data_IF_223406565297
#
_entry.id   IF_223406565297
#
_cell.length_a   1.000
_cell.length_b   1.000
_cell.length_c   1.000
_cell.angle_alpha   90.00
_cell.angle_beta   90.00
_cell.angle_gamma   90.00
#
_symmetry.space_group_name_H-M   'P 1'
#
loop_
_entity.id
_entity.type
_entity.pdbx_description
1 polymer ?
#
# COMPACT_ATOMS: atom_id res chain seq x y z
N UNK A 1 15.95 2.37 17.97
CA UNK A 1 15.03 2.68 18.45
C UNK A 1 15.29 2.42 20.40
N UNK A 2 14.65 0.65 20.61
CA UNK A 2 14.41 0.11 21.82
C UNK A 2 16.32 -0.45 22.11
N UNK A 3 16.77 -0.92 20.90
CA UNK A 3 18.35 -1.58 20.53
C UNK A 3 19.30 -0.40 20.96
N UNK A 4 18.99 1.17 21.11
CA UNK A 4 19.60 2.10 21.30
C UNK A 4 20.02 2.80 22.81
N UNK A 5 18.71 1.78 23.50
CA UNK A 5 18.84 2.19 24.95
C UNK A 5 20.05 1.94 26.01
N UNK A 6 20.53 2.33 26.65
CA UNK A 6 21.74 1.73 27.79
C UNK A 6 21.63 0.36 27.94
N UNK A 7 22.53 -0.45 28.40
CA UNK A 7 22.28 -2.22 28.21
C UNK A 7 21.44 -2.76 29.55
N UNK A 8 21.48 -1.70 30.36
CA UNK A 8 21.11 -2.21 32.00
C UNK A 8 19.19 -1.80 31.33
N UNK A 9 18.93 -0.51 30.70
CA UNK A 9 17.30 -0.54 30.01
C UNK A 9 17.09 -1.42 29.12
N UNK A 10 17.60 -1.98 28.32
CA UNK A 10 17.41 -3.25 27.51
C UNK A 10 17.49 -4.41 28.47
N UNK A 11 18.00 -4.72 29.37
CA UNK A 11 17.33 -5.46 30.21
C UNK A 11 16.05 -5.59 31.00
N UNK A 12 15.57 -4.60 31.11
CA UNK A 12 14.33 -4.24 31.89
C UNK A 12 13.59 -5.00 31.46
N UNK A 13 12.44 -5.92 32.47
CA UNK A 13 11.51 -6.94 31.72
C UNK A 13 10.59 -5.87 31.14
N UNK A 14 10.03 -5.00 30.76
CA UNK A 14 9.10 -4.21 30.16
C UNK A 14 9.82 -3.87 28.55
N UNK A 15 11.09 -3.57 28.49
CA UNK A 15 11.62 -3.30 27.62
C UNK A 15 11.87 -4.37 26.57
N UNK A 16 11.90 -5.54 27.11
CA UNK A 16 12.34 -7.05 26.99
C UNK A 16 11.06 -7.85 26.01
N UNK A 17 9.43 -7.68 26.83
CA UNK A 17 8.72 -7.83 26.34
C UNK A 17 8.16 -6.91 25.14
N UNK A 18 8.77 -5.74 25.36
CA UNK A 18 8.16 -4.54 23.89
C UNK A 18 8.55 -4.83 22.60
N UNK A 19 10.30 -5.15 23.15
CA UNK A 19 11.23 -5.67 21.93
C UNK A 19 10.52 -6.75 20.91
N UNK A 20 10.45 -7.90 21.97
CA UNK A 20 9.53 -8.93 21.65
C UNK A 20 8.35 -9.20 20.73
N UNK A 21 7.24 -8.40 20.85
CA UNK A 21 6.34 -7.86 20.52
C UNK A 21 6.50 -6.85 19.07
N UNK A 22 7.52 -6.29 19.43
CA UNK A 22 7.88 -5.25 18.18
C UNK A 22 8.36 -6.23 16.66
N UNK A 23 8.80 -7.23 17.40
CA UNK A 23 9.67 -7.91 16.44
C UNK A 23 9.34 -8.90 15.85
N UNK A 24 8.24 -9.64 16.53
CA UNK A 24 7.87 -11.12 16.23
C UNK A 24 5.79 -10.92 16.14
N UNK A 25 5.00 -10.04 16.32
CA UNK A 25 3.62 -10.05 16.34
C UNK A 25 3.16 -10.10 14.98
N UNK A 26 3.78 -10.66 14.05
CA UNK A 26 3.62 -10.94 12.67
C UNK A 26 4.24 -11.90 12.37
N UNK A 27 4.79 -12.70 13.37
CA UNK A 27 5.40 -14.24 13.26
C UNK A 27 3.92 -14.95 13.40
N UNK A 28 3.44 -16.43 12.96
CA UNK A 28 2.64 -17.08 12.43
C UNK A 28 2.68 -18.57 13.10
N UNK A 29 1.67 -19.05 13.61
CA UNK A 29 1.78 -20.28 15.24
C UNK A 29 2.41 -21.54 14.04
N UNK A 30 2.26 -21.45 13.15
CA UNK A 30 2.33 -22.49 11.87
C UNK A 30 4.18 -22.57 11.50
N UNK A 31 4.76 -21.35 11.65
CA UNK A 31 5.95 -20.83 10.79
C UNK A 31 6.30 -20.31 9.79
N UNK A 32 4.61 -19.91 9.07
CA UNK A 32 4.86 -18.86 7.96
C UNK A 32 4.58 -17.84 8.33
N UNK A 33 5.09 -17.03 9.25
CA UNK A 33 4.94 -15.72 9.56
C UNK A 33 6.61 -15.45 9.46
N UNK A 34 6.74 -13.99 9.59
CA UNK A 34 8.00 -13.59 9.69
C UNK A 34 8.10 -12.63 10.67
N UNK A 35 9.61 -12.16 11.35
CA UNK A 35 10.52 -11.93 10.06
C UNK A 35 11.61 -13.19 10.14
N UNK A 36 11.39 -14.32 11.30
CA UNK A 36 12.28 -15.30 11.37
C UNK A 36 11.70 -16.33 11.26
N UNK A 37 10.00 -16.44 11.10
CA UNK A 37 9.92 -17.94 10.95
C UNK A 37 9.40 -18.79 12.21
N UNK A 38 9.50 -18.35 13.39
CA UNK A 38 9.49 -18.79 14.57
C UNK A 38 8.22 -19.65 14.42
N UNK A 39 8.12 -20.37 15.25
CA UNK A 39 6.99 -22.00 15.71
C UNK A 39 6.29 -22.22 16.53
N UNK A 40 4.78 -22.08 17.01
CA UNK A 40 4.29 -22.47 18.23
C UNK A 40 5.19 -21.78 19.24
N UNK A 41 5.25 -22.27 20.01
CA UNK A 41 5.87 -22.04 21.36
C UNK A 41 6.99 -21.15 21.47
N UNK A 42 8.19 -21.59 20.05
CA UNK A 42 9.13 -20.41 20.06
C UNK A 42 8.55 -18.68 19.95
N UNK A 43 7.61 -18.38 19.63
CA UNK A 43 7.09 -17.22 19.47
C UNK A 43 6.73 -16.72 20.85
N UNK A 44 7.43 -15.79 21.56
CA UNK A 44 7.02 -15.25 22.30
C UNK A 44 5.24 -14.99 23.05
N UNK A 45 5.21 -15.44 24.20
CA UNK A 45 3.74 -15.14 24.41
C UNK A 45 3.14 -13.89 24.22
N UNK A 46 3.42 -13.20 24.89
CA UNK A 46 3.47 -11.60 24.18
C UNK A 46 3.03 -11.04 22.97
N UNK A 47 3.19 -11.24 22.36
CA UNK A 47 3.97 -11.51 20.83
C UNK A 47 2.20 -12.11 19.68
N UNK A 48 2.07 -13.14 20.53
CA UNK A 48 0.93 -14.28 19.77
C UNK A 48 -0.06 -13.58 20.38
N UNK A 49 -0.07 -13.14 21.94
CA UNK A 49 -1.16 -12.21 22.01
C UNK A 49 -2.09 -11.27 21.19
N UNK A 50 -0.78 -10.34 20.95
CA UNK A 50 -0.54 -9.03 20.03
C UNK A 50 -0.97 -9.08 18.54
N UNK A 51 -0.23 -10.07 18.39
CA UNK A 51 -0.95 -11.23 16.98
C UNK A 51 -1.99 -10.95 16.78
N UNK A 52 -3.07 -11.61 17.85
CA UNK A 52 -4.06 -12.11 17.66
C UNK A 52 -5.39 -10.67 17.73
N UNK A 53 -5.07 -9.70 18.85
CA UNK A 53 -5.55 -8.83 19.08
C UNK A 53 -5.51 -7.75 17.66
N UNK A 54 -4.55 -7.69 17.15
CA UNK A 54 -3.80 -7.04 15.77
C UNK A 54 -5.46 -7.37 14.50
N UNK A 55 -5.31 -8.47 14.18
CA UNK A 55 -6.18 -9.33 14.00
C UNK A 55 -7.72 -8.93 14.02
N UNK A 56 -7.97 -9.29 15.39
CA UNK A 56 -8.90 -8.99 15.84
C UNK A 56 -10.21 -7.55 15.31
N UNK A 57 -8.74 -6.41 16.18
CA UNK A 57 -9.23 -5.30 15.84
C UNK A 57 -9.05 -4.67 13.82
N UNK A 58 -8.13 -5.56 13.20
CA UNK A 58 -8.02 -5.15 11.36
C UNK A 58 -9.47 -5.77 11.44
N UNK A 59 -9.89 -6.61 11.93
CA UNK A 59 -11.78 -6.91 11.15
C UNK A 59 -12.51 -6.50 12.14
N UNK A 60 -12.37 -6.26 13.07
CA UNK A 60 -13.88 -5.84 13.50
C UNK A 60 -13.38 -3.80 13.52
N UNK A 61 -12.83 -3.48 13.31
CA UNK A 61 -12.70 -1.83 13.08
C UNK A 61 -12.76 -1.61 11.75
N UNK A 62 -13.43 -0.23 11.38
CA UNK A 62 -14.01 0.00 9.91
C UNK A 62 -12.77 1.03 9.56
N UNK A 63 -11.91 1.16 8.29
CA UNK A 63 -10.89 1.95 7.83
C UNK A 63 -11.59 1.96 6.80
N UNK A 64 -11.03 3.47 6.38
CA UNK A 64 -11.25 4.27 5.31
C UNK A 64 -11.13 3.36 3.65
N UNK A 65 -11.25 1.96 3.35
CA UNK A 65 -11.30 1.06 2.27
C UNK A 65 -12.47 -0.40 2.49
N UNK A 66 -12.56 -0.53 3.96
CA UNK A 66 -12.96 -2.11 4.29
C UNK A 66 -14.19 -1.50 5.40
N UNK A 67 -15.60 -1.77 5.46
CA UNK A 67 -16.44 -1.75 6.73
C UNK A 67 -15.77 -3.04 7.11
N UNK A 68 -16.31 -2.59 8.06
CA UNK A 68 -16.06 -3.27 9.64
C UNK A 68 -16.75 -4.82 9.56
N UNK A 69 -16.41 -5.79 9.82
CA UNK A 69 -16.95 -7.50 9.63
C UNK A 69 -17.66 -7.04 10.99
N UNK A 70 -18.97 -7.81 10.92
CA UNK A 70 -19.71 -8.10 12.75
C UNK A 70 -18.79 -9.04 13.66
N UNK A 71 -19.02 -8.66 14.85
CA UNK A 71 -18.08 -9.41 15.51
C UNK A 71 -17.94 -11.12 15.46
N UNK A 72 -19.06 -11.84 14.95
CA UNK A 72 -19.40 -13.26 14.97
C UNK A 72 -18.53 -13.63 13.39
N UNK A 73 -18.47 -12.71 12.44
CA UNK A 73 -17.56 -13.19 11.28
C UNK A 73 -16.05 -12.86 11.56
N UNK A 74 -15.84 -12.00 12.43
CA UNK A 74 -14.57 -12.07 12.68
C UNK A 74 -13.77 -13.26 13.49
N UNK A 75 -14.15 -13.54 14.12
CA UNK A 75 -14.44 -14.61 15.13
C UNK A 75 -14.28 -16.07 14.40
N UNK A 76 -15.50 -16.26 13.05
CA UNK A 76 -15.40 -17.02 12.34
C UNK A 76 -14.26 -17.32 11.68
N UNK A 77 -13.69 -16.00 11.02
CA UNK A 77 -12.76 -16.12 10.21
C UNK A 77 -11.24 -16.00 10.51
N UNK A 78 -11.40 -15.86 12.01
CA UNK A 78 -10.16 -16.12 12.85
C UNK A 78 -9.59 -17.99 13.14
N UNK A 79 -11.18 -18.23 13.61
CA UNK A 79 -11.39 -19.62 13.93
C UNK A 79 -11.26 -20.41 12.87
N UNK A 80 -11.66 -20.18 11.35
CA UNK A 80 -10.99 -21.06 10.40
C UNK A 80 -9.63 -20.77 9.82
N UNK A 81 -9.05 -20.08 10.48
CA UNK A 81 -7.62 -19.82 9.80
C UNK A 81 -7.16 -18.82 8.57
N UNK A 82 -8.30 -18.10 8.07
CA UNK A 82 -8.30 -16.89 7.25
C UNK A 82 -7.39 -16.02 7.12
N UNK A 83 -7.16 -15.45 8.37
CA UNK A 83 -6.00 -14.92 9.22
C UNK A 83 -4.60 -15.20 9.24
N UNK A 84 -4.30 -16.47 9.38
CA UNK A 84 -3.10 -17.09 9.83
C UNK A 84 -3.28 -17.99 11.23
N UNK A 85 -2.53 -19.09 10.97
CA UNK A 85 -2.18 -19.89 12.19
C UNK A 85 -1.93 -19.19 13.76
N UNK A 86 -3.17 -19.08 14.31
CA UNK A 86 -2.97 -18.72 16.07
C UNK A 86 -2.96 -19.92 16.98
N UNK A 87 -2.07 -19.53 17.89
CA UNK A 87 -1.93 -20.57 19.42
C UNK A 87 -3.68 -21.03 20.19
N UNK A 88 -3.87 -22.18 19.95
CA UNK A 88 -4.89 -23.10 20.16
C UNK A 88 -5.78 -22.34 21.65
N UNK A 89 -4.72 -22.12 22.69
CA UNK A 89 -4.88 -21.83 23.68
C UNK A 89 -5.19 -20.33 24.07
N UNK A 90 -4.81 -19.26 23.09
CA UNK A 90 -5.23 -17.68 23.11
C UNK A 90 -6.38 -18.38 22.26
N UNK A 91 -6.57 -18.71 21.22
CA UNK A 91 -8.56 -18.96 20.65
C UNK A 91 -9.24 -19.81 21.47
N UNK A 92 -9.13 -20.10 22.10
CA UNK A 92 -10.02 -20.56 23.41
C UNK A 92 -10.31 -19.58 24.42
N UNK A 93 -9.07 -18.82 24.72
CA UNK A 93 -9.29 -17.69 25.77
C UNK A 93 -10.17 -16.72 24.82
N UNK A 94 -10.24 -16.10 23.39
CA UNK A 94 -10.72 -15.39 22.92
C UNK A 94 -12.17 -15.97 22.72
N UNK A 95 -12.62 -17.25 22.50
CA UNK A 95 -13.82 -17.57 22.98
C UNK A 95 -14.34 -17.29 23.66
N UNK A 96 -13.58 -17.56 25.41
CA UNK A 96 -14.08 -17.13 26.50
C UNK A 96 -14.67 -15.54 26.54
N UNK A 97 -13.84 -14.94 26.14
CA UNK A 97 -13.92 -13.70 26.25
C UNK A 97 -14.85 -12.90 25.24
N UNK A 98 -15.38 -13.38 24.29
CA UNK A 98 -16.06 -12.85 23.27
C UNK A 98 -17.29 -12.11 23.00
N UNK A 99 -18.27 -12.40 24.50
CA UNK A 99 -19.21 -11.99 24.77
C UNK A 99 -18.54 -10.40 25.42
N UNK A 100 -17.78 -10.18 26.05
CA UNK A 100 -17.55 -9.01 26.72
C UNK A 100 -16.92 -8.27 25.55
N UNK A 101 -16.05 -8.75 24.69
CA UNK A 101 -15.54 -7.83 23.83
C UNK A 101 -16.06 -7.28 23.04
N UNK A 102 -17.44 -8.32 22.39
CA UNK A 102 -18.83 -7.68 21.58
C UNK A 102 -19.50 -6.72 22.37
N UNK A 103 -19.87 -6.63 23.80
CA UNK A 103 -20.10 -5.37 24.51
C UNK A 103 -19.84 -4.04 24.74
N UNK A 104 -18.46 -4.18 24.64
CA UNK A 104 -17.34 -3.50 25.27
C UNK A 104 -17.24 -2.42 23.62
N UNK A 105 -16.81 -3.09 22.63
CA UNK A 105 -17.07 -2.66 21.10
C UNK A 105 -18.55 -1.66 20.57
N UNK A 106 -19.55 -2.54 21.03
CA UNK A 106 -20.91 -1.92 21.03
C UNK A 106 -20.83 -0.88 21.94
N UNK A 107 -20.35 -0.73 23.09
CA UNK A 107 -20.52 0.61 24.01
C UNK A 107 -19.53 1.69 23.27
N UNK A 108 -18.30 1.67 23.11
CA UNK A 108 -17.34 2.01 22.59
C UNK A 108 -17.75 2.55 21.03
N UNK A 109 -18.65 2.21 20.35
CA UNK A 109 -19.17 2.51 19.31
C UNK A 109 -20.30 3.78 19.43
N UNK A 110 -21.47 3.31 20.45
CA UNK A 110 -22.43 4.37 20.77
C UNK A 110 -21.35 5.62 21.50
N UNK A 111 -20.99 5.20 22.30
CA UNK A 111 -19.62 6.83 22.68
C UNK A 111 -19.44 7.51 21.99
N UNK A 112 -18.79 7.00 20.96
CA UNK A 112 -18.27 7.89 19.61
C UNK A 112 -19.45 8.38 18.65
N UNK A 113 -20.66 7.35 18.32
CA UNK A 113 -21.66 8.01 17.76
C UNK A 113 -22.64 9.22 19.06
N UNK A 114 -22.36 9.03 20.08
CA UNK A 114 -23.05 10.13 20.88
C UNK A 114 -22.15 11.17 21.08
N UNK A 115 -20.99 11.22 21.36
CA UNK A 115 -19.74 12.27 21.20
C UNK A 115 -20.09 12.88 19.62
N UNK A 116 -20.00 11.93 18.55
CA UNK A 116 -20.61 12.39 17.22
C UNK A 116 -21.69 13.92 17.41
N UNK A 117 -23.11 13.35 17.66
CA UNK A 117 -23.97 13.82 17.62
C UNK A 117 -24.10 15.47 18.98
N UNK A 118 -23.19 15.23 19.70
CA UNK A 118 -22.84 16.42 20.23
C UNK A 118 -22.51 17.88 20.22
N UNK A 119 -21.72 17.01 19.11
CA UNK A 119 -20.32 18.47 18.13
C UNK A 119 -21.32 18.92 16.74
N UNK A 120 -22.39 18.23 16.47
CA UNK A 120 -23.13 18.63 14.93
C UNK A 120 -23.92 20.60 14.65
N UNK A 121 -23.58 21.06 15.93
CA UNK A 121 -24.18 22.37 16.48
C UNK A 121 -23.16 23.41 16.22
N UNK A 122 -21.93 23.23 14.80
CA UNK A 122 -21.55 24.39 14.30
C UNK A 122 -20.41 23.61 13.75
N UNK A 123 -20.63 23.51 12.57
CA UNK A 123 -19.48 23.63 11.19
C UNK A 123 -18.39 22.26 11.76
N UNK A 124 -18.77 21.63 10.34
CA UNK A 124 -17.99 20.47 10.17
C UNK A 124 -16.62 21.05 9.90
N UNK A 125 -15.80 21.09 11.08
CA UNK A 125 -13.95 20.85 10.88
C UNK A 125 -13.44 19.75 10.50
N UNK A 126 -13.33 19.12 9.00
CA UNK A 126 -12.65 18.25 9.20
C UNK A 126 -11.31 17.73 9.62
N UNK A 127 -10.38 19.06 10.25
CA UNK A 127 -9.12 18.95 10.61
C UNK A 127 -9.49 18.33 12.19
N UNK A 128 -10.29 18.27 12.53
CA UNK A 128 -11.08 18.09 13.73
C UNK A 128 -11.57 16.51 13.61
N UNK A 129 -12.10 16.01 13.05
CA UNK A 129 -12.41 14.36 12.80
C UNK A 129 -10.93 13.83 12.51
N UNK A 130 -10.16 13.60 12.28
CA UNK A 130 -9.05 13.20 12.08
C UNK A 130 -8.21 13.04 13.30
N UNK A 131 -8.18 14.09 14.13
CA UNK A 131 -7.42 14.36 15.32
C UNK A 131 -8.27 13.44 16.75
N UNK A 132 -9.38 12.99 16.66
CA UNK A 132 -10.40 12.25 17.57
C UNK A 132 -10.29 11.10 17.58
N UNK A 133 -9.73 10.12 16.93
CA UNK A 133 -9.71 8.82 17.12
C UNK A 133 -8.76 7.85 17.11
N UNK A 134 -7.92 8.60 17.96
CA UNK A 134 -6.76 8.16 18.76
C UNK A 134 -6.78 8.82 20.82
N UNK A 135 -7.56 8.19 20.99
CA UNK A 135 -7.25 8.85 22.63
C UNK A 135 -6.46 7.87 22.94
N UNK A 136 -4.97 7.85 22.98
CA UNK A 136 -3.78 7.34 23.04
C UNK A 136 -3.25 8.94 22.59
N UNK A 137 -2.79 9.49 23.45
CA UNK A 137 -1.72 11.02 23.31
C UNK A 137 -1.26 10.71 22.19
N UNK A 138 -2.02 10.68 20.96
CA UNK A 138 -0.61 10.89 19.07
C UNK A 138 -1.18 12.51 19.02
N UNK A 139 -0.22 13.26 19.05
CA UNK A 139 0.40 14.21 18.15
C UNK A 139 -0.43 14.17 16.78
N UNK A 140 -1.45 14.77 16.13
CA UNK A 140 -1.90 14.45 14.86
C UNK A 140 -0.55 13.64 14.14
N UNK A 141 0.19 12.81 13.46
CA UNK A 141 1.01 12.58 12.60
C UNK A 141 1.46 14.13 11.73
N UNK A 142 2.62 14.30 12.27
CA UNK A 142 3.28 15.98 11.39
C UNK A 142 3.14 15.20 9.69
N UNK A 143 2.74 16.22 9.26
CA UNK A 143 3.34 16.20 7.92
C UNK A 143 4.11 15.31 7.54
N UNK A 144 5.12 15.53 8.30
CA UNK A 144 6.32 14.57 8.05
C UNK A 144 5.89 13.06 8.59
N UNK A 145 5.03 12.97 9.52
CA UNK A 145 4.94 11.78 9.59
C UNK A 145 4.23 10.54 8.62
N UNK A 146 3.43 11.57 8.62
CA UNK A 146 2.36 11.32 7.30
C UNK A 146 3.44 10.49 5.67
N UNK A 147 4.34 11.80 5.59
CA UNK A 147 5.02 12.07 4.55
C UNK A 147 6.34 10.58 4.63
N UNK A 148 6.77 9.91 5.70
CA UNK A 148 7.50 8.91 6.51
C UNK A 148 6.44 7.79 5.98
N UNK A 149 4.96 7.52 6.50
CA UNK A 149 3.69 6.54 5.76
C UNK A 149 3.90 6.19 4.15
N UNK A 150 4.07 7.28 3.46
CA UNK A 150 3.28 7.25 2.23
C UNK A 150 4.83 7.10 1.09
N UNK A 151 5.75 7.32 1.59
CA UNK A 151 6.77 7.64 1.15
C UNK A 151 7.92 6.39 0.42
N UNK A 152 8.34 5.96 -0.28
CA UNK A 152 9.19 4.58 -0.71
C UNK A 152 10.68 5.48 -0.41
N UNK A 153 11.48 5.21 0.45
CA UNK A 153 12.64 5.18 1.20
C UNK A 153 13.61 5.28 0.06
N UNK A 154 13.44 4.62 -0.63
CA UNK A 154 14.85 4.76 -1.76
C UNK A 154 14.87 5.70 -2.88
N UNK A 155 13.31 6.02 -3.42
CA UNK A 155 12.88 6.51 -4.46
C UNK A 155 12.38 7.99 -4.36
N UNK A 156 11.69 8.30 -2.64
CA UNK A 156 11.49 9.62 -2.56
C UNK A 156 9.70 9.46 -3.00
N UNK A 157 9.85 8.62 -4.15
CA UNK A 157 7.97 8.84 -4.23
C UNK A 157 7.18 7.94 -3.54
N UNK A 158 5.73 7.95 -3.58
CA UNK A 158 4.57 7.39 -2.62
C UNK A 158 5.03 6.13 -2.94
N UNK A 159 4.64 5.36 -1.91
CA UNK A 159 4.75 3.59 -1.35
C UNK A 159 3.30 2.94 -2.35
N UNK A 160 3.77 1.46 -2.15
CA UNK A 160 2.48 1.05 -2.76
C UNK A 160 1.09 1.35 -1.75
N UNK A 161 1.59 1.15 -0.35
CA UNK A 161 0.35 1.62 0.58
C UNK A 161 0.09 2.54 0.24
N UNK A 162 0.12 3.84 -0.17
CA UNK A 162 -0.57 4.86 -0.63
C UNK A 162 -1.13 4.93 -1.58
N UNK A 163 -0.81 4.10 -2.78
CA UNK A 163 -1.66 3.52 -3.79
C UNK A 163 -2.96 2.71 -3.32
N UNK A 164 -2.50 1.92 -2.27
CA UNK A 164 -3.61 0.88 -1.70
C UNK A 164 -4.81 1.96 -1.24
N UNK A 165 -4.28 2.28 -0.37
CA UNK A 165 -5.19 3.76 0.51
C UNK A 165 -5.89 4.65 -0.08
N UNK A 166 -5.32 5.10 -1.07
CA UNK A 166 -5.74 6.20 -1.85
C UNK A 166 -6.34 6.19 -3.08
N UNK A 167 -5.93 5.05 -3.75
CA UNK A 167 -6.56 5.09 -5.57
C UNK A 167 -7.36 3.58 -5.70
N UNK A 168 -6.76 2.83 -4.72
CA UNK A 168 -7.35 1.58 -5.50
C UNK A 168 -8.83 1.00 -5.63
N UNK A 169 -9.34 1.81 -4.50
CA UNK A 169 -10.84 1.73 -4.78
C UNK A 169 -11.88 3.03 -4.85
N UNK A 170 -10.97 4.18 -5.65
CA UNK A 170 -11.32 5.12 -6.36
C UNK A 170 -12.35 5.13 -7.41
N UNK A 171 -13.36 5.94 -7.91
CA UNK A 171 -13.88 5.62 -9.23
C UNK A 171 -13.33 7.18 -9.86
N UNK A 172 -12.56 8.00 -9.49
CA UNK A 172 -12.67 9.71 -9.71
C UNK A 172 -11.26 9.74 -10.43
N UNK A 173 -10.37 8.65 -11.14
CA UNK A 173 -9.28 8.58 -11.43
C UNK A 173 -9.66 8.15 -13.26
N UNK A 174 -8.83 9.06 -14.00
CA UNK A 174 -9.55 9.37 -15.56
C UNK A 174 -8.20 8.24 -16.04
N UNK A 175 -7.03 8.26 -15.76
CA UNK A 175 -5.89 7.44 -16.29
C UNK A 175 -4.70 7.18 -15.47
N UNK A 176 -4.40 5.66 -15.63
CA UNK A 176 -3.13 5.01 -15.01
C UNK A 176 -2.50 4.87 -15.71
N UNK A 177 -1.25 4.66 -15.76
CA UNK A 177 0.27 4.74 -15.98
C UNK A 177 0.73 3.26 -15.26
N UNK A 178 1.06 2.33 -15.76
CA UNK A 178 2.24 1.10 -15.22
C UNK A 178 3.59 0.94 -15.66
N UNK A 179 4.65 1.24 -14.99
CA UNK A 179 6.34 1.19 -15.82
C UNK A 179 6.79 0.09 -15.00
N UNK A 180 7.75 -0.60 -16.00
CA UNK A 180 8.32 -1.17 -15.60
C UNK A 180 9.65 -1.31 -16.14
N UNK A 181 10.81 -0.88 -15.38
CA UNK A 181 12.59 -1.25 -16.28
C UNK A 181 12.64 -2.02 -16.50
N UNK A 182 13.13 -2.26 -17.80
CA UNK A 182 13.40 -2.54 -18.67
C UNK A 182 15.19 -3.49 -18.10
N UNK A 183 15.02 -4.77 -17.77
CA UNK A 183 16.12 -6.06 -17.59
C UNK A 183 16.56 -5.30 -16.65
N UNK A 184 15.91 -4.70 -15.45
CA UNK A 184 16.62 -4.47 -14.27
C UNK A 184 17.24 -5.78 -13.71
N UNK A 185 17.11 -6.90 -13.50
CA UNK A 185 17.90 -8.04 -12.55
C UNK A 185 18.83 -8.09 -13.47
N UNK A 186 18.97 -7.84 -14.80
CA UNK A 186 20.63 -7.97 -15.64
C UNK A 186 21.33 -6.63 -15.04
N UNK A 187 20.87 -5.23 -14.56
CA UNK A 187 21.33 -3.82 -14.15
C UNK A 187 22.02 -4.80 -12.93
N UNK A 188 21.02 -5.24 -12.04
CA UNK A 188 21.99 -5.57 -10.47
C UNK A 188 22.67 -7.07 -10.92
N UNK A 189 22.65 -7.68 -11.80
CA UNK A 189 23.74 -8.54 -11.85
C UNK A 189 25.09 -8.27 -12.34
N UNK A 190 24.65 -7.22 -13.18
CA UNK A 190 26.07 -7.01 -13.90
C UNK A 190 26.88 -5.43 -12.96
N UNK A 191 26.53 -5.03 -12.35
CA UNK A 191 26.86 -3.29 -11.90
C UNK A 191 26.59 -3.42 -10.21
N UNK A 192 25.64 -4.25 -9.73
CA UNK A 192 25.84 -4.73 -8.77
C UNK A 192 24.68 -3.94 -8.01
N UNK A 193 23.55 -4.23 -7.03
CA UNK A 193 22.31 -3.27 -6.45
C UNK A 193 23.01 -2.11 -6.27
N UNK A 194 23.57 -2.12 -5.73
CA UNK A 194 23.46 -0.32 -5.72
C UNK A 194 23.84 0.47 -6.83
N UNK A 195 24.41 0.01 -7.87
CA UNK A 195 24.27 0.53 -9.53
C UNK A 195 22.33 0.95 -9.77
N UNK A 196 21.46 -0.66 -9.71
CA UNK A 196 20.33 -0.79 -9.50
C UNK A 196 19.53 0.56 -8.79
N UNK A 197 19.87 0.90 -7.52
CA UNK A 197 19.25 1.72 -6.12
C UNK A 197 19.60 3.04 -6.82
N UNK A 198 20.28 3.59 -7.30
CA UNK A 198 20.90 4.81 -8.25
C UNK A 198 19.98 4.71 -9.25
N UNK A 199 19.80 3.70 -10.48
CA UNK A 199 18.84 3.72 -11.33
C UNK A 199 17.57 4.00 -11.32
N UNK A 200 17.02 3.18 -9.93
CA UNK A 200 15.67 3.52 -9.71
C UNK A 200 15.47 4.90 -8.78
N UNK A 201 16.35 5.62 -8.36
CA UNK A 201 16.38 7.11 -8.03
C UNK A 201 16.29 7.87 -9.16
N UNK A 202 16.99 7.66 -10.10
CA UNK A 202 17.00 8.41 -11.51
C UNK A 202 15.67 8.52 -11.90
N UNK A 203 15.30 7.28 -12.29
CA UNK A 203 14.14 7.07 -13.07
C UNK A 203 12.76 7.73 -12.39
N UNK A 204 12.34 7.52 -10.76
CA UNK A 204 11.98 8.27 -10.26
C UNK A 204 11.54 9.35 -10.23
N UNK A 205 13.07 10.27 -10.16
CA UNK A 205 12.92 11.69 -10.21
C UNK A 205 13.19 12.06 -11.82
N UNK A 206 12.99 11.55 -12.76
CA UNK A 206 13.22 11.71 -13.95
C UNK A 206 11.32 11.94 -14.29
N UNK A 207 10.49 10.73 -13.41
CA UNK A 207 9.23 10.24 -13.93
C UNK A 207 8.75 11.35 -13.44
N UNK A 208 8.36 12.02 -12.07
CA UNK A 208 8.01 12.89 -11.05
C UNK A 208 8.37 14.62 -11.73
N UNK A 209 9.50 14.63 -12.67
CA UNK A 209 9.80 15.61 -13.77
C UNK A 209 8.74 15.81 -14.60
N UNK A 210 8.14 14.89 -15.10
CA UNK A 210 7.09 14.70 -16.13
C UNK A 210 5.96 14.78 -15.83
N UNK A 211 5.54 14.97 -14.52
CA UNK A 211 3.89 14.57 -14.42
C UNK A 211 3.41 15.81 -13.16
N UNK A 212 3.18 16.49 -12.88
CA UNK A 212 2.51 17.61 -12.26
C UNK A 212 2.41 17.23 -10.63
N UNK A 213 2.46 18.31 -9.92
CA UNK A 213 2.35 18.05 -8.37
C UNK A 213 0.63 17.40 -8.16
N UNK A 214 -0.01 17.71 -8.86
CA UNK A 214 -1.53 16.84 -8.60
C UNK A 214 -1.36 15.76 -8.76
N UNK A 215 -0.17 15.09 -10.07
CA UNK A 215 -0.75 13.57 -10.17
C UNK A 215 0.63 13.34 -9.24
N UNK A 216 0.15 11.55 -8.81
CA UNK A 216 1.09 10.75 -7.96
C UNK A 216 1.93 9.76 -8.78
N UNK A 217 3.10 9.92 -8.24
CA UNK A 217 4.06 8.44 -8.88
C UNK A 217 4.53 7.72 -7.79
N UNK A 218 4.25 6.13 -7.95
CA UNK A 218 4.15 5.40 -7.20
C UNK A 218 5.30 4.51 -6.84
N UNK A 219 5.74 4.11 -6.25
CA UNK A 219 6.66 2.99 -6.81
C UNK A 219 6.21 1.69 -6.07
N UNK A 220 5.28 0.80 -7.15
CA UNK A 220 4.66 -0.15 -6.85
C UNK A 220 5.36 -1.82 -6.20
N UNK A 221 5.85 -1.78 -6.94
CA UNK A 221 7.15 -3.05 -6.53
C UNK A 221 8.38 -3.15 -6.94
N UNK A 222 9.66 -3.77 -6.87
CA UNK A 222 10.90 -3.71 -7.08
C UNK A 222 11.08 -2.71 -7.84
N UNK A 223 11.07 -3.28 -9.15
CA UNK A 223 11.12 -2.28 -10.24
C UNK A 223 9.88 -1.74 -10.95
N UNK A 224 9.18 -1.55 -10.30
CA UNK A 224 7.90 -1.09 -11.32
C UNK A 224 7.30 0.25 -10.24
N UNK A 225 6.62 1.68 -11.39
CA UNK A 225 6.27 1.98 -11.08
C UNK A 225 4.33 2.61 -11.17
N UNK A 226 3.73 3.19 -10.58
CA UNK A 226 2.30 3.44 -11.59
C UNK A 226 2.32 4.85 -11.07
N UNK A 227 1.84 5.33 -12.02
CA UNK A 227 1.56 6.93 -12.30
C UNK A 227 0.03 6.70 -12.25
N UNK A 228 -0.86 7.74 -11.27
CA UNK A 228 -2.19 7.93 -11.17
C UNK A 228 -2.56 9.42 -11.87
N UNK A 229 -3.11 10.00 -13.32
CA UNK A 229 -3.11 11.12 -13.18
C UNK A 229 -4.72 11.59 -12.84
N UNK A 230 -5.00 13.11 -11.94
CA UNK A 230 -6.58 13.60 -12.20
C UNK A 230 -6.45 14.80 -13.66
N UNK A 231 -7.43 14.36 -13.99
CA UNK A 231 -8.10 15.57 -15.06
C UNK A 231 -7.01 15.71 -16.39
N UNK A 232 -6.98 14.64 -17.19
CA UNK A 232 -5.61 14.05 -17.95
C UNK A 232 -6.62 14.45 -19.44
N UNK A 233 -6.69 15.33 -20.36
CA UNK A 233 -7.58 15.35 -21.87
C UNK A 233 -6.53 13.89 -22.52
N UNK A 234 -7.38 13.08 -23.05
CA UNK A 234 -6.27 11.76 -23.45
C UNK A 234 -5.78 12.22 -24.64
N UNK A 235 -5.37 13.00 -25.97
CA UNK A 235 -4.44 13.38 -26.46
C UNK A 235 -3.55 13.97 -25.97
N UNK A 236 -3.43 14.51 -24.57
CA UNK A 236 -2.17 14.49 -24.05
C UNK A 236 -1.58 13.85 -22.77
N UNK A 237 -2.67 12.66 -22.83
CA UNK A 237 -2.64 11.39 -22.18
C UNK A 237 -1.22 10.46 -22.95
N UNK A 238 -1.51 10.25 -24.33
CA UNK A 238 -0.46 9.60 -24.59
C UNK A 238 0.85 10.22 -25.36
N UNK A 239 0.64 11.53 -25.46
CA UNK A 239 2.10 12.05 -25.67
C UNK A 239 2.40 12.09 -24.38
N UNK A 240 2.19 12.24 -23.41
CA UNK A 240 2.49 12.28 -22.02
C UNK A 240 3.71 11.39 -21.61
N UNK A 241 2.78 9.82 -21.81
CA UNK A 241 3.96 8.50 -21.94
C UNK A 241 5.05 8.25 -22.82
N UNK A 242 4.64 9.16 -24.34
CA UNK A 242 5.92 8.96 -25.12
C UNK A 242 6.82 10.13 -24.28
N UNK A 243 6.59 10.82 -24.17
CA UNK A 243 7.25 11.91 -23.30
C UNK A 243 8.55 11.29 -21.96
N UNK A 244 7.72 10.26 -20.98
CA UNK A 244 7.95 10.00 -20.12
C UNK A 244 9.13 8.94 -20.22
N UNK A 245 8.70 8.11 -21.12
CA UNK A 245 9.96 7.16 -22.09
C UNK A 245 10.79 7.64 -22.60
N UNK A 246 10.54 8.69 -23.31
CA UNK A 246 11.95 9.51 -23.96
C UNK A 246 12.97 10.23 -23.35
N UNK A 247 12.43 11.11 -21.90
CA UNK A 247 12.88 11.23 -20.55
C UNK A 247 13.72 10.27 -20.19
N UNK A 248 13.27 9.02 -20.12
CA UNK A 248 14.31 7.87 -19.03
C UNK A 248 15.35 7.26 -20.09
N UNK A 249 14.61 6.86 -21.32
CA UNK A 249 15.63 6.48 -22.61
C UNK A 249 17.10 7.85 -22.61
N UNK A 250 16.83 8.65 -22.39
CA UNK A 250 18.06 9.88 -22.47
C UNK A 250 18.98 9.76 -21.02
N UNK A 251 18.41 8.92 -19.74
CA UNK A 251 18.89 9.21 -18.90
C UNK A 251 20.51 8.59 -18.87
N UNK A 252 21.49 9.43 -18.52
CA UNK A 252 22.72 8.96 -17.93
C UNK A 252 23.16 8.89 -16.45
N UNK A 253 23.78 7.88 -16.59
CA UNK A 253 24.16 7.53 -15.13
C UNK A 253 25.92 8.12 -15.01
N UNK A 254 25.90 8.82 -13.76
CA UNK A 254 27.11 9.41 -14.03
C UNK A 254 27.90 8.66 -13.56
N UNK A 255 27.35 7.88 -12.74
CA UNK A 255 28.43 6.82 -11.87
C UNK A 255 28.41 5.30 -12.87
N UNK A 256 28.17 5.32 -13.99
CA UNK A 256 28.21 4.00 -14.48
C UNK A 256 27.93 4.81 -16.42
N UNK A 257 28.86 5.36 -16.83
CA UNK A 257 28.69 6.02 -18.33
C UNK A 257 27.97 5.33 -19.53
N UNK A 258 28.44 3.91 -19.51
CA UNK A 258 28.04 3.09 -20.08
C UNK A 258 26.42 2.38 -19.94
N UNK A 259 26.22 2.37 -18.49
CA UNK A 259 24.73 2.26 -18.49
C UNK A 259 23.57 2.00 -19.46
N UNK A 260 22.66 1.85 -20.17
CA UNK A 260 21.75 2.61 -20.76
C UNK A 260 20.75 1.85 -20.05
N UNK A 261 19.62 2.76 -19.98
CA UNK A 261 18.34 2.64 -19.12
C UNK A 261 16.94 2.68 -19.98
N UNK A 262 16.27 1.74 -19.89
CA UNK A 262 14.88 2.12 -20.70
C UNK A 262 13.79 1.47 -19.62
N UNK A 263 12.46 1.89 -20.33
CA UNK A 263 11.48 1.47 -19.32
C UNK A 263 10.30 0.89 -20.46
N UNK A 264 9.43 -0.33 -20.03
CA UNK A 264 8.03 -0.43 -20.60
C UNK A 264 6.83 0.14 -20.13
N UNK A 265 6.13 0.81 -21.05
CA UNK A 265 4.85 1.73 -20.09
C UNK A 265 3.66 0.90 -20.84
N UNK A 266 2.36 1.01 -19.66
CA UNK A 266 1.49 0.56 -20.40
C UNK A 266 0.22 1.76 -19.61
N UNK A 267 -0.67 2.27 -20.73
CA UNK A 267 -0.93 3.61 -19.66
C UNK A 267 -3.03 2.91 -20.42
N UNK A 268 -3.66 3.45 -19.04
CA UNK A 268 -5.54 3.18 -19.75
C UNK A 268 -5.77 4.41 -19.59
N UNK A 269 -6.57 4.86 -20.04
CA UNK A 269 -7.21 6.26 -20.23
C UNK A 269 -8.92 6.03 -20.36
N UNK A 270 -9.58 6.90 -19.03
CA UNK A 270 -11.15 6.46 -19.62
C UNK A 270 -12.00 6.61 -18.22
N UNK A 271 -13.48 5.72 -18.48
CA UNK A 271 -14.04 6.05 -17.33
C UNK A 271 -14.17 4.90 -16.74
N UNK A 272 -14.10 4.69 -15.51
CA UNK A 272 -14.17 3.18 -14.69
C UNK A 272 -13.53 2.89 -13.26
N UNK A 273 -13.25 1.92 -12.74
CA UNK A 273 -12.99 2.10 -11.04
C UNK A 273 -10.93 1.97 -11.84
N UNK A 274 -10.36 2.70 -10.76
CA UNK A 274 -9.02 2.66 -10.61
C UNK A 274 -8.74 1.38 -10.82
N UNK A 275 -8.99 0.07 -9.96
CA UNK A 275 -8.66 -1.61 -10.57
C UNK A 275 -8.66 -1.76 -11.63
N UNK A 276 -9.70 -0.91 -12.63
CA UNK A 276 -9.49 -2.12 -13.85
C UNK A 276 -9.12 -1.15 -14.68
N UNK A 277 -8.96 0.18 -14.43
CA UNK A 277 -7.61 0.90 -15.46
C UNK A 277 -6.38 -0.10 -14.88
N UNK A 278 -6.15 0.25 -13.79
CA UNK A 278 -4.88 -0.48 -13.47
C UNK A 278 -4.49 -1.78 -13.87
N UNK A 279 -5.95 -2.90 -14.50
CA UNK A 279 -5.21 -3.66 -14.87
C UNK A 279 -5.20 -4.18 -16.85
N UNK A 280 -5.81 -3.05 -16.64
CA UNK A 280 -5.39 -2.64 -18.06
C UNK A 280 -4.13 -1.78 -18.68
N UNK A 281 -3.62 -0.83 -17.47
CA UNK A 281 -2.68 -0.91 -17.75
C UNK A 281 -1.32 -1.41 -17.57
N UNK A 282 -1.16 -2.48 -16.80
CA UNK A 282 -0.65 -3.52 -16.41
C UNK A 282 -0.61 -4.23 -18.28
N UNK A 283 -1.42 -4.99 -18.54
CA UNK A 283 -1.64 -5.95 -19.61
C UNK A 283 -0.75 -4.68 -20.58
N UNK A 284 -0.87 -3.63 -21.12
CA UNK A 284 -0.43 -3.09 -22.07
C UNK A 284 1.05 -2.44 -21.66
N UNK A 285 1.52 -2.55 -20.15
CA UNK A 285 2.70 -2.40 -20.32
C UNK A 285 3.55 -4.07 -20.17
N UNK A 286 3.22 -5.24 -19.98
CA UNK A 286 3.93 -6.08 -20.45
C UNK A 286 3.42 -6.47 -21.63
N UNK A 287 2.61 -6.01 -22.82
CA UNK A 287 2.92 -5.67 -24.36
C UNK A 287 3.86 -5.37 -24.68
N UNK A 288 4.45 -4.09 -24.12
CA UNK A 288 5.05 -3.16 -24.06
C UNK A 288 6.81 -3.66 -23.81
N UNK A 289 6.53 -4.59 -22.96
CA UNK A 289 8.06 -5.62 -22.66
C UNK A 289 8.40 -5.91 -23.72
N UNK A 290 7.64 -6.34 -24.16
CA UNK A 290 8.47 -7.68 -25.45
C UNK A 290 8.79 -7.05 -26.22
N UNK A 291 9.08 -5.73 -26.57
CA UNK A 291 9.74 -4.65 -27.51
C UNK A 291 10.68 -4.14 -26.94
N UNK A 292 10.73 -3.95 -25.54
CA UNK A 292 11.56 -2.85 -24.75
C UNK A 292 11.22 -1.70 -25.13
N UNK A 293 11.66 -0.83 -24.11
CA UNK A 293 11.58 0.84 -24.45
C UNK A 293 10.39 1.07 -25.57
N UNK A 294 9.37 0.62 -25.21
CA UNK A 294 7.94 1.24 -25.89
C UNK A 294 6.67 2.04 -24.49
N UNK A 295 6.25 2.56 -24.95
CA UNK A 295 4.85 3.07 -24.92
C UNK A 295 3.58 2.40 -25.25
N UNK A 296 2.77 1.77 -24.67
CA UNK A 296 1.06 1.72 -25.27
C UNK A 296 0.34 1.90 -24.66
N UNK A 297 -0.80 2.77 -24.89
CA UNK A 297 -1.58 3.79 -24.74
C UNK A 297 -3.00 2.44 -24.52
N UNK A 298 -4.11 3.05 -23.86
CA UNK A 298 -5.69 2.43 -24.14
C UNK A 298 -6.45 2.88 -24.03
N UNK A 299 -7.59 3.21 -24.41
CA UNK A 299 -8.94 3.71 -24.01
C UNK A 299 -9.54 2.70 -23.34
N UNK A 300 -10.17 2.80 -22.39
CA UNK A 300 -11.19 2.28 -21.48
C UNK A 300 -12.98 2.29 -21.63
N UNK A 301 -13.57 2.09 -22.37
CA UNK A 301 -15.18 2.49 -22.36
C UNK A 301 -16.00 1.78 -21.32
N UNK A 302 -16.84 2.48 -20.53
CA UNK A 302 -18.11 1.81 -20.26
C UNK A 302 -18.70 1.40 -21.47
N UNK A 303 -19.05 0.43 -21.84
CA UNK A 303 -20.35 0.10 -22.13
C UNK A 303 -21.33 -0.14 -21.19
N UNK A 304 -22.66 0.73 -21.19
CA UNK A 304 -23.59 -0.04 -20.54
C UNK A 304 -23.76 -1.53 -21.35
N UNK A 305 -24.43 -2.19 -20.10
CA UNK A 305 -25.14 -3.61 -20.20
C UNK A 305 -26.03 -3.83 -21.23
N UNK A 306 -25.37 -4.73 -22.49
CA UNK A 306 -26.56 -5.33 -23.14
C UNK A 306 -25.77 -6.51 -23.80
N UNK A 307 -24.80 -7.36 -24.03
CA UNK A 307 -24.47 -8.47 -23.90
C UNK A 307 -22.96 -8.78 -23.90
N UNK A 308 -23.15 -9.72 -22.88
CA UNK A 308 -21.91 -10.42 -22.21
C UNK A 308 -21.23 -10.84 -23.24
N UNK A 309 -19.98 -9.54 -23.98
CA UNK A 309 -19.11 -9.82 -24.41
C UNK A 309 -18.19 -8.73 -23.35
N UNK A 310 -16.77 -9.07 -23.16
CA UNK A 310 -15.83 -8.62 -22.09
C UNK A 310 -14.92 -6.69 -23.25
N UNK A 311 -15.28 -6.04 -22.56
CA UNK A 311 -14.83 -4.46 -22.87
C UNK A 311 -14.00 -4.23 -23.64
N UNK A 312 -14.33 -3.54 -24.55
CA UNK A 312 -13.44 -3.14 -26.04
C UNK A 312 -12.15 -1.78 -25.50
N UNK A 313 -10.92 -2.35 -25.63
CA UNK A 313 -9.80 -1.48 -25.33
C UNK A 313 -9.74 -1.19 -26.85
N UNK A 314 -9.35 0.25 -27.06
CA UNK A 314 -8.90 1.06 -28.14
C UNK A 314 -7.50 1.01 -27.96
N UNK A 315 -6.95 0.05 -28.53
CA UNK A 315 -5.25 0.22 -28.66
C UNK A 315 -4.32 1.45 -29.02
N UNK A 316 -3.96 2.39 -28.79
CA UNK A 316 -3.11 3.38 -29.29
C UNK A 316 -1.79 3.36 -29.47
N UNK A 317 -1.40 2.42 -30.78
CA UNK A 317 0.18 2.43 -30.79
C UNK A 317 1.08 3.50 -31.47
#
# INVERSE_FOLDING_TARGET
MLSELPLDQQEAPLVKVASDICRWHHERYDGNGYPDGLKGDEIPIAAQVVALADVYDALTSERCYKKAYSHSKALEMIFEGRCGAFNPTLLQCLLEISDTLESELGQAALERNARHRRDTKGRIDYDNLLAREHSVSLVPPSSETLQLLYTDSLTEVYNRRYYDEQFRDSDDIEAVVVIDVDSFKHINDRYGHHAGDIVLRRIAKTVSSCVRKTDAVIRYGGDEFVIIFHRLPGDVFRKKLEEIRAAVDRLTIAEHPGLHVSVSLGGAYGVGKTTELFETADRLMYQAKKSKNKAIAGFVSTQTENTGKGRDVEIWS
#
